data_IF_424262168513
#
_entry.id   IF_424262168513
#
_cell.length_a   1.000
_cell.length_b   1.000
_cell.length_c   1.000
_cell.angle_alpha   90.00
_cell.angle_beta   90.00
_cell.angle_gamma   90.00
#
_symmetry.space_group_name_H-M   'P 1'
#
loop_
_entity.id
_entity.type
_entity.pdbx_description
1 polymer ?
#
# COMPACT_ATOMS: atom_id res chain seq x y z
N UNK A 1 11.64 47.29 5.44
CA UNK A 1 11.09 46.93 7.26
C UNK A 1 11.39 45.62 7.75
N UNK A 2 12.90 45.55 8.45
CA UNK A 2 13.67 44.56 8.50
C UNK A 2 12.98 44.30 10.39
N UNK A 3 11.99 43.21 10.11
CA UNK A 3 11.50 43.03 11.47
C UNK A 3 13.04 42.58 12.54
N UNK A 4 13.40 42.97 13.72
CA UNK A 4 14.34 42.70 14.87
C UNK A 4 14.19 41.23 15.28
N UNK A 5 15.06 40.37 15.17
CA UNK A 5 15.47 39.24 15.54
C UNK A 5 15.17 39.10 16.54
N UNK A 6 14.27 38.90 17.97
CA UNK A 6 14.02 38.72 19.06
C UNK A 6 15.32 37.99 19.86
N UNK A 7 15.43 38.74 20.74
CA UNK A 7 16.99 38.45 21.62
C UNK A 7 17.19 37.12 22.46
N UNK A 8 16.26 35.98 21.86
CA UNK A 8 16.54 34.70 22.26
C UNK A 8 17.42 33.90 21.06
N UNK A 9 16.94 34.73 19.87
CA UNK A 9 17.35 34.25 18.80
C UNK A 9 18.42 33.46 18.29
N UNK A 10 20.02 34.08 18.78
CA UNK A 10 21.18 33.70 18.60
C UNK A 10 21.25 32.71 19.57
N UNK A 11 20.69 32.87 21.19
CA UNK A 11 20.92 31.37 21.84
C UNK A 11 20.35 30.70 21.46
N UNK A 12 19.14 30.41 20.72
CA UNK A 12 18.98 28.85 20.10
C UNK A 12 19.47 28.64 19.02
N UNK A 13 20.64 29.93 18.24
CA UNK A 13 21.58 29.14 17.20
C UNK A 13 22.46 28.98 18.05
N UNK A 14 22.89 29.31 18.90
CA UNK A 14 24.38 28.99 19.64
C UNK A 14 23.94 27.23 20.14
N UNK A 15 22.83 27.21 20.96
CA UNK A 15 22.11 25.82 21.58
C UNK A 15 22.12 24.58 20.23
N UNK A 16 21.45 25.21 19.48
CA UNK A 16 21.15 23.80 18.31
C UNK A 16 23.10 23.70 17.68
N UNK A 17 23.83 24.97 17.11
CA UNK A 17 25.16 24.61 16.80
C UNK A 17 25.48 23.53 17.95
N UNK A 18 25.80 24.11 19.15
CA UNK A 18 26.13 23.13 20.41
C UNK A 18 25.84 21.95 19.85
N UNK A 19 24.60 21.09 20.14
CA UNK A 19 24.41 20.31 19.95
C UNK A 19 24.17 19.13 19.13
N UNK A 20 24.02 19.92 17.78
CA UNK A 20 25.08 19.33 16.36
C UNK A 20 26.62 18.75 16.33
N UNK A 21 26.96 19.98 16.95
CA UNK A 21 28.22 19.42 17.38
C UNK A 21 28.60 18.26 17.83
N UNK A 22 28.20 18.32 19.26
CA UNK A 22 28.06 17.07 20.12
C UNK A 22 27.71 16.31 19.43
N UNK A 23 26.62 16.11 18.58
CA UNK A 23 26.10 14.71 18.09
C UNK A 23 26.88 14.23 17.09
N UNK A 24 27.76 14.87 16.29
CA UNK A 24 28.57 14.84 15.05
C UNK A 24 29.90 14.44 15.74
N UNK A 25 30.19 14.73 17.15
CA UNK A 25 31.60 14.41 17.79
C UNK A 25 31.49 13.08 18.17
N UNK A 26 30.19 12.65 19.39
CA UNK A 26 29.60 11.76 19.78
C UNK A 26 29.18 10.29 18.65
N UNK A 27 28.84 10.82 17.43
CA UNK A 27 28.22 9.88 16.60
C UNK A 27 29.60 9.12 15.56
N UNK A 28 30.87 10.14 16.04
CA UNK A 28 32.07 9.30 15.26
C UNK A 28 32.75 8.73 16.38
N UNK A 29 32.31 7.95 17.50
CA UNK A 29 33.17 7.13 18.51
C UNK A 29 31.87 5.64 18.43
N UNK A 30 31.07 5.76 17.68
CA UNK A 30 30.73 4.72 17.87
C UNK A 30 30.90 3.82 16.47
N UNK A 31 30.99 4.12 15.83
CA UNK A 31 31.72 3.32 14.14
C UNK A 31 32.34 2.02 14.82
N UNK A 32 31.66 0.53 14.78
CA UNK A 32 32.50 -0.15 14.72
C UNK A 32 32.67 -0.53 13.14
N UNK A 33 33.79 -0.95 12.62
CA UNK A 33 34.82 -0.86 11.79
C UNK A 33 33.48 -1.95 11.17
N UNK A 34 32.83 -1.60 10.29
CA UNK A 34 31.84 -2.54 9.14
C UNK A 34 32.13 -2.47 8.12
N UNK A 35 32.50 -3.17 7.20
CA UNK A 35 32.61 -3.14 5.99
C UNK A 35 31.28 -2.92 4.81
N UNK A 36 30.97 -1.01 5.03
CA UNK A 36 29.63 -1.08 4.44
C UNK A 36 29.80 -0.72 2.95
N UNK A 37 28.46 -1.16 2.29
CA UNK A 37 28.39 -1.22 1.04
C UNK A 37 28.61 0.63 0.68
N UNK A 38 29.59 0.47 -0.75
CA UNK A 38 29.28 2.17 -1.43
C UNK A 38 28.39 2.82 -1.30
N UNK A 39 28.58 3.81 -1.10
CA UNK A 39 27.24 5.15 -1.22
C UNK A 39 28.22 6.28 -1.69
N UNK A 40 26.61 6.87 -1.82
CA UNK A 40 27.09 8.45 -1.92
C UNK A 40 26.66 9.37 -0.78
N UNK A 41 27.73 10.11 -0.56
CA UNK A 41 28.42 10.92 1.22
C UNK A 41 26.76 11.59 1.83
N UNK A 42 26.56 11.29 2.62
CA UNK A 42 24.70 12.05 3.33
C UNK A 42 25.16 12.87 3.79
N UNK A 43 24.25 14.15 3.56
CA UNK A 43 23.51 15.27 4.41
C UNK A 43 23.70 14.61 5.24
N UNK A 44 23.35 16.17 6.20
CA UNK A 44 23.53 16.05 8.00
C UNK A 44 21.58 16.47 8.37
N UNK A 45 21.15 15.42 8.74
CA UNK A 45 19.86 15.59 8.97
C UNK A 45 19.02 14.76 7.89
N UNK A 46 18.98 15.06 6.37
CA UNK A 46 18.55 14.65 5.11
C UNK A 46 18.93 13.38 4.80
N UNK A 47 20.23 13.44 4.72
CA UNK A 47 21.14 11.63 4.25
C UNK A 47 21.23 11.88 2.78
N UNK A 48 20.42 11.39 2.52
CA UNK A 48 20.65 11.35 0.50
C UNK A 48 19.04 11.67 -0.09
N UNK A 49 18.28 12.03 0.66
CA UNK A 49 17.27 12.31 0.14
C UNK A 49 16.92 13.28 -1.01
N UNK A 50 17.35 14.04 -1.29
CA UNK A 50 17.71 14.82 -2.47
C UNK A 50 17.83 14.38 -3.18
N UNK A 51 18.97 12.99 -3.60
CA UNK A 51 18.95 12.87 -4.55
C UNK A 51 17.72 11.66 -4.57
N UNK A 52 16.52 11.89 -4.33
CA UNK A 52 15.22 11.12 -4.48
C UNK A 52 15.25 11.99 -5.50
N UNK A 53 14.14 12.07 -7.13
CA UNK A 53 13.74 12.75 -7.82
C UNK A 53 12.40 12.44 -7.85
N UNK A 54 11.42 12.98 -8.85
CA UNK A 54 9.94 12.73 -8.78
C UNK A 54 10.05 11.06 -8.79
N UNK A 55 10.93 10.05 -9.78
CA UNK A 55 10.50 8.65 -10.05
C UNK A 55 11.69 8.11 -8.96
N UNK A 56 11.26 7.89 -7.42
CA UNK A 56 12.58 7.27 -6.93
C UNK A 56 13.32 5.95 -7.33
N UNK A 57 12.63 5.55 -8.02
CA UNK A 57 12.96 4.09 -8.31
C UNK A 57 14.43 3.94 -9.42
N UNK A 58 13.78 5.49 -10.72
CA UNK A 58 14.87 5.73 -11.24
C UNK A 58 16.09 6.27 -10.92
N UNK A 59 15.99 7.33 -10.05
CA UNK A 59 16.92 7.96 -9.09
C UNK A 59 17.84 6.45 -8.62
N UNK A 60 16.93 5.76 -8.04
CA UNK A 60 17.90 4.89 -7.56
C UNK A 60 18.97 3.64 -8.56
N UNK A 61 18.11 3.37 -9.32
CA UNK A 61 18.83 2.81 -10.82
C UNK A 61 19.79 3.41 -11.18
N UNK A 62 19.96 4.90 -11.15
CA UNK A 62 21.08 5.84 -11.56
C UNK A 62 22.35 5.73 -10.64
N UNK A 63 21.89 5.91 -9.13
CA UNK A 63 22.71 5.36 -8.31
C UNK A 63 23.25 4.16 -8.27
N UNK A 64 22.72 3.03 -8.50
CA UNK A 64 23.11 1.83 -8.89
C UNK A 64 24.17 1.46 -9.52
N UNK A 65 24.30 2.27 -10.86
CA UNK A 65 25.18 2.27 -12.18
C UNK A 65 26.26 2.94 -11.56
N UNK A 66 26.20 3.28 -10.90
CA UNK A 66 27.49 4.26 -10.21
C UNK A 66 28.42 3.86 -9.19
N UNK A 67 27.48 3.15 -7.63
CA UNK A 67 28.13 2.57 -6.82
C UNK A 67 27.85 1.05 -6.83
N UNK A 68 27.23 0.20 -7.88
CA UNK A 68 27.37 -1.19 -8.00
C UNK A 68 26.18 -1.49 -7.57
N UNK A 69 25.77 -2.77 -7.62
CA UNK A 69 25.06 -4.04 -7.40
C UNK A 69 24.04 -3.68 -5.96
N UNK A 70 25.05 -3.51 -4.71
CA UNK A 70 25.30 -3.42 -3.31
C UNK A 70 25.34 -2.12 -2.92
N UNK A 71 24.56 -1.08 -2.87
CA UNK A 71 24.98 0.08 -2.50
C UNK A 71 24.12 0.35 -0.63
N UNK A 72 25.43 1.20 -0.16
CA UNK A 72 24.54 2.18 1.01
C UNK A 72 23.40 3.23 0.96
N UNK A 73 22.58 3.70 1.30
CA UNK A 73 22.09 5.41 1.03
C UNK A 73 21.47 5.50 2.44
N UNK A 74 21.55 6.73 2.89
CA UNK A 74 20.95 7.70 4.46
C UNK A 74 19.44 8.09 3.84
N UNK A 75 18.32 7.80 4.53
CA UNK A 75 16.87 8.41 4.31
C UNK A 75 17.00 8.67 5.49
N UNK A 76 17.04 10.47 5.87
CA UNK A 76 16.64 11.03 6.95
C UNK A 76 17.93 10.24 8.42
N UNK A 77 17.29 9.84 8.99
CA UNK A 77 17.84 9.30 9.81
C UNK A 77 17.84 7.42 10.22
N UNK A 78 17.63 6.88 8.71
CA UNK A 78 17.77 5.69 9.04
C UNK A 78 18.64 5.77 7.55
N UNK A 79 19.46 4.19 7.95
CA UNK A 79 20.48 3.66 6.55
C UNK A 79 19.21 2.60 6.40
N UNK A 80 19.43 2.54 4.75
CA UNK A 80 18.82 1.74 3.98
C UNK A 80 20.16 1.30 3.01
N UNK A 81 19.93 -0.23 2.85
CA UNK A 81 20.80 -0.91 1.76
C UNK A 81 20.22 -1.51 0.26
N UNK A 82 20.60 -0.71 -0.90
CA UNK A 82 19.64 -1.02 -1.94
C UNK A 82 20.51 -2.35 -2.22
N UNK A 83 19.73 -2.99 -3.09
CA UNK A 83 20.44 -4.30 -3.94
C UNK A 83 19.62 -4.20 -5.37
N UNK A 84 20.64 -3.92 -6.45
CA UNK A 84 19.78 -3.37 -7.42
C UNK A 84 20.33 -5.12 -8.92
N UNK A 85 20.82 -5.63 -8.39
CA UNK A 85 20.44 -7.08 -9.01
C UNK A 85 19.80 -8.38 -8.80
N UNK A 86 19.62 -9.02 -9.94
CA UNK A 86 19.04 -10.38 -9.71
C UNK A 86 19.26 -11.16 -8.02
N UNK A 87 21.01 -11.12 -8.45
CA UNK A 87 21.72 -12.08 -6.98
C UNK A 87 21.46 -11.43 -5.89
N UNK A 88 21.07 -9.94 -5.92
CA UNK A 88 20.88 -8.94 -4.55
C UNK A 88 19.42 -9.96 -4.06
N UNK A 89 18.35 -9.61 -4.97
CA UNK A 89 17.03 -9.82 -4.69
C UNK A 89 16.66 -11.28 -4.65
N UNK A 90 17.77 -12.21 -4.82
CA UNK A 90 17.93 -13.78 -4.81
C UNK A 90 18.27 -13.78 -3.24
N UNK A 91 19.49 -12.89 -2.54
CA UNK A 91 19.91 -13.30 -1.46
C UNK A 91 18.73 -12.53 -0.45
N UNK A 92 18.21 -11.18 -0.66
CA UNK A 92 17.31 -10.50 0.51
C UNK A 92 15.80 -11.43 0.38
N UNK A 93 15.53 -11.76 -0.37
CA UNK A 93 13.72 -12.63 -0.74
C UNK A 93 14.02 -13.80 -0.69
N UNK A 94 14.86 -14.28 -0.76
CA UNK A 94 15.15 -15.78 -0.74
C UNK A 94 16.45 -16.56 -0.02
N UNK A 95 17.46 -15.71 0.11
CA UNK A 95 18.11 -17.03 0.96
C UNK A 95 18.31 -16.54 2.53
N UNK A 96 17.95 -14.67 2.63
CA UNK A 96 17.91 -14.77 3.90
C UNK A 96 16.80 -13.97 4.49
N UNK A 97 15.71 -14.40 3.57
CA UNK A 97 14.18 -13.62 4.20
C UNK A 97 13.62 -13.48 4.91
N UNK A 98 13.94 -14.32 6.33
CA UNK A 98 13.64 -13.92 7.60
C UNK A 98 14.62 -13.42 8.25
N UNK A 99 15.45 -12.79 7.73
CA UNK A 99 16.09 -11.66 8.50
C UNK A 99 15.72 -10.12 7.77
N UNK A 100 14.97 -10.25 6.35
CA UNK A 100 14.77 -9.03 5.83
C UNK A 100 12.61 -8.95 5.59
N UNK A 101 12.24 -9.46 6.72
CA UNK A 101 11.04 -9.86 6.24
C UNK A 101 9.83 -8.51 6.87
N UNK A 102 10.32 -7.95 7.95
CA UNK A 102 10.20 -7.05 8.53
C UNK A 102 9.88 -5.74 7.57
N UNK A 103 8.44 -4.98 8.50
CA UNK A 103 8.20 -3.88 7.40
C UNK A 103 8.59 -2.56 8.25
N UNK A 104 8.85 -0.98 7.33
CA UNK A 104 9.44 -0.06 8.03
C UNK A 104 8.02 0.26 8.83
N UNK A 105 7.90 1.16 9.84
CA UNK A 105 6.97 1.64 10.24
C UNK A 105 6.68 3.08 9.72
N UNK A 106 5.55 3.34 8.67
CA UNK A 106 5.38 4.48 7.85
C UNK A 106 3.92 4.98 8.38
N UNK A 107 3.77 6.32 8.07
CA UNK A 107 2.53 7.42 8.15
C UNK A 107 1.37 6.40 7.24
N UNK A 108 1.93 5.59 6.22
CA UNK A 108 1.23 4.96 5.46
C UNK A 108 -0.01 4.01 5.71
N UNK A 109 1.37 2.91 6.23
CA UNK A 109 0.82 1.64 6.81
C UNK A 109 -0.15 1.97 8.64
N UNK A 110 0.39 2.81 8.95
CA UNK A 110 -0.38 3.43 10.21
C UNK A 110 -1.66 4.43 9.90
N UNK A 111 -2.08 4.93 8.84
CA UNK A 111 -3.11 5.84 8.96
C UNK A 111 -4.08 5.34 7.59
N UNK A 112 -3.08 4.38 6.94
CA UNK A 112 -4.41 3.79 5.59
C UNK A 112 -4.54 2.60 5.34
N UNK A 113 -4.17 1.67 6.43
CA UNK A 113 -4.41 0.11 6.80
C UNK A 113 -4.53 -0.15 8.13
N UNK A 114 -5.24 0.29 8.72
CA UNK A 114 -6.12 0.18 10.19
C UNK A 114 -4.52 -0.05 11.26
N UNK A 115 -3.67 0.71 11.24
CA UNK A 115 -2.69 0.64 12.16
C UNK A 115 -2.00 -0.69 11.47
N UNK A 116 -1.45 -1.08 10.39
CA UNK A 116 -0.47 -2.05 10.15
C UNK A 116 -1.44 -3.40 10.03
N UNK A 117 -2.48 -3.27 9.85
CA UNK A 117 -3.64 -4.54 10.13
C UNK A 117 -3.55 -5.61 8.57
N UNK A 118 -3.27 -5.06 7.44
CA UNK A 118 -3.59 -5.76 6.68
C UNK A 118 -2.02 -6.51 6.10
N UNK A 119 -1.94 -7.15 5.25
CA UNK A 119 -0.74 -8.25 4.61
C UNK A 119 0.58 -7.67 4.51
N UNK A 120 0.34 -6.18 3.82
CA UNK A 120 1.21 -5.56 3.76
C UNK A 120 2.56 -4.90 4.19
N UNK A 121 1.65 -4.38 5.32
CA UNK A 121 2.32 -3.47 6.33
C UNK A 121 2.92 -3.90 7.46
N UNK A 122 1.89 -5.06 8.16
CA UNK A 122 1.53 -5.70 9.15
C UNK A 122 3.71 -6.48 9.20
N UNK A 123 3.79 -5.89 10.57
CA UNK A 123 5.23 -6.44 11.03
C UNK A 123 5.44 -8.18 10.83
N UNK A 124 6.46 -8.47 10.92
CA UNK A 124 6.41 -9.84 10.86
C UNK A 124 6.39 -11.11 12.19
N UNK A 125 6.01 -11.69 12.40
CA UNK A 125 5.23 -12.22 13.66
C UNK A 125 3.63 -12.86 13.35
N UNK A 126 3.19 -13.67 14.31
CA UNK A 126 1.68 -14.58 14.56
C UNK A 126 0.99 -14.08 13.53
N UNK A 127 0.56 -13.20 13.66
CA UNK A 127 -0.79 -12.46 12.51
C UNK A 127 0.15 -12.04 11.56
N UNK A 128 0.89 -11.94 11.08
CA UNK A 128 1.33 -12.13 9.74
C UNK A 128 1.52 -13.44 8.86
N UNK A 129 1.78 -14.28 10.01
CA UNK A 129 2.07 -15.68 9.32
C UNK A 129 0.55 -16.31 9.15
N UNK A 130 -0.08 -16.05 9.93
CA UNK A 130 -1.82 -16.52 9.93
C UNK A 130 -2.24 -15.54 9.08
N UNK A 131 -2.00 -14.09 8.41
CA UNK A 131 -3.30 -13.46 7.31
C UNK A 131 -2.45 -14.17 6.23
N UNK A 132 -1.14 -14.46 6.03
CA UNK A 132 -0.10 -14.79 4.52
C UNK A 132 -0.82 -16.45 4.40
N UNK A 133 -1.25 -17.24 5.61
CA UNK A 133 -1.77 -18.69 5.65
C UNK A 133 -3.28 -18.12 4.84
N UNK A 134 -3.86 -17.89 5.59
CA UNK A 134 -5.13 -17.54 4.50
C UNK A 134 -5.38 -16.71 3.60
N UNK A 135 -4.52 -15.95 3.41
CA UNK A 135 -4.45 -15.04 1.74
C UNK A 135 -4.03 -16.53 0.82
N UNK A 136 -3.21 -17.35 1.11
CA UNK A 136 -2.77 -18.52 0.21
C UNK A 136 -4.16 -19.58 0.06
N UNK A 137 -4.57 -20.28 1.31
CA UNK A 137 -5.36 -20.90 1.05
C UNK A 137 -7.11 -20.58 1.00
N UNK A 138 -7.33 -19.72 1.27
CA UNK A 138 -8.76 -19.51 1.36
C UNK A 138 -9.20 -18.32 0.23
N UNK A 139 -8.22 -17.60 0.27
CA UNK A 139 -8.04 -16.21 -1.07
C UNK A 139 -7.73 -15.96 -1.90
N UNK A 140 -6.55 -16.50 -2.43
CA UNK A 140 -6.02 -16.54 -3.60
C UNK A 140 -5.68 -17.94 -4.10
N UNK A 141 -6.23 -19.15 -3.24
CA UNK A 141 -6.25 -20.60 -3.80
C UNK A 141 -6.24 -20.48 -5.09
N UNK A 142 -5.70 -21.03 -6.00
CA UNK A 142 -6.09 -22.20 -7.47
C UNK A 142 -7.46 -22.25 -7.70
N UNK A 143 -8.43 -22.83 -7.02
CA UNK A 143 -9.49 -23.34 -6.50
C UNK A 143 -10.13 -22.16 -6.57
N UNK A 144 -10.32 -21.03 -5.73
CA UNK A 144 -11.04 -20.25 -5.59
C UNK A 144 -10.91 -19.07 -6.56
N UNK A 145 -9.41 -18.63 -7.15
CA UNK A 145 -9.71 -18.14 -8.18
C UNK A 145 -10.03 -18.38 -9.08
N UNK A 146 -10.43 -19.67 -9.49
CA UNK A 146 -11.15 -20.57 -10.57
C UNK A 146 -12.49 -20.45 -10.40
N UNK A 147 -12.84 -20.39 -9.36
CA UNK A 147 -14.21 -19.89 -8.84
C UNK A 147 -14.46 -18.74 -9.54
N UNK A 148 -14.37 -17.50 -9.60
CA UNK A 148 -14.04 -16.16 -10.01
C UNK A 148 -13.97 -16.48 -11.56
N UNK A 149 -13.82 -17.36 -12.13
CA UNK A 149 -13.53 -17.37 -13.98
C UNK A 149 -15.07 -16.57 -14.73
N UNK A 150 -16.08 -16.80 -14.44
CA UNK A 150 -17.44 -16.56 -15.05
C UNK A 150 -17.46 -14.79 -14.84
N UNK A 151 -16.64 -14.35 -13.90
CA UNK A 151 -16.76 -12.49 -13.60
C UNK A 151 -16.02 -12.24 -14.17
N UNK A 152 -14.54 -13.06 -14.81
CA UNK A 152 -13.16 -12.18 -15.65
C UNK A 152 -14.23 -12.47 -17.15
N UNK A 153 -14.91 -13.73 -17.57
CA UNK A 153 -15.34 -13.90 -18.65
C UNK A 153 -16.27 -12.85 -19.17
N UNK A 154 -17.23 -12.46 -18.19
CA UNK A 154 -18.20 -11.71 -17.78
C UNK A 154 -17.75 -10.22 -18.36
N UNK A 155 -16.75 -9.53 -17.32
CA UNK A 155 -16.05 -8.07 -17.82
C UNK A 155 -15.41 -8.50 -19.43
N UNK A 156 -14.44 -8.97 -19.74
CA UNK A 156 -14.12 -9.42 -20.92
C UNK A 156 -15.17 -8.86 -22.13
N UNK A 157 -15.90 -9.79 -22.19
CA UNK A 157 -16.98 -9.73 -22.89
C UNK A 157 -17.85 -8.58 -23.21
N UNK A 158 -17.87 -8.00 -21.77
CA UNK A 158 -18.26 -6.61 -21.67
C UNK A 158 -17.57 -5.17 -22.31
N UNK A 159 -15.80 -5.31 -22.27
CA UNK A 159 -14.71 -4.86 -22.77
C UNK A 159 -14.95 -4.81 -24.42
N UNK A 160 -15.16 -6.25 -24.88
CA UNK A 160 -15.17 -6.65 -26.03
C UNK A 160 -16.35 -5.83 -26.84
N UNK A 161 -17.47 -5.60 -26.01
CA UNK A 161 -18.84 -4.58 -26.61
C UNK A 161 -18.42 -3.55 -27.10
N UNK A 162 -18.09 -2.91 -25.76
CA UNK A 162 -17.59 -1.66 -25.93
C UNK A 162 -16.51 -1.16 -26.77
N UNK A 163 -15.69 -1.48 -27.30
CA UNK A 163 -14.41 -1.70 -28.28
C UNK A 163 -15.33 -2.14 -29.41
N UNK A 164 -15.79 -2.41 -29.64
CA UNK A 164 -16.52 -3.19 -31.17
C UNK A 164 -17.46 -1.78 -31.67
N UNK A 165 -18.53 -1.17 -30.11
CA UNK A 165 -19.25 0.03 -30.77
C UNK A 165 -18.59 1.12 -31.01
N UNK A 166 -17.26 1.34 -30.10
CA UNK A 166 -16.74 2.60 -30.37
C UNK A 166 -15.68 2.39 -31.46
N UNK A 167 -15.35 1.22 -32.14
CA UNK A 167 -15.11 0.98 -34.03
C UNK A 167 -15.82 1.47 -34.38
N UNK A 168 -17.30 0.79 -34.54
CA UNK A 168 -18.53 1.42 -35.22
C UNK A 168 -18.29 2.69 -35.49
N UNK A 169 -17.78 3.38 -34.48
CA UNK A 169 -18.42 4.98 -34.52
C UNK A 169 -16.88 5.53 -35.30
N UNK A 170 -16.17 4.93 -35.76
CA UNK A 170 -14.62 5.55 -35.77
C UNK A 170 -13.95 6.56 -34.94
N UNK A 171 -13.93 6.76 -33.82
CA UNK A 171 -13.99 6.91 -32.42
C UNK A 171 -12.78 6.51 -31.77
N UNK A 172 -11.44 7.19 -31.70
CA UNK A 172 -10.49 6.97 -30.85
C UNK A 172 -10.35 6.53 -29.52
N UNK A 173 -10.23 5.25 -29.39
CA UNK A 173 -10.15 5.18 -27.81
C UNK A 173 -9.62 5.10 -26.88
N UNK A 174 -9.20 5.61 -26.05
CA UNK A 174 -7.96 5.11 -24.50
C UNK A 174 -8.03 3.78 -24.17
N UNK A 175 -7.58 2.92 -24.66
CA UNK A 175 -7.24 1.52 -24.26
C UNK A 175 -7.00 1.24 -22.92
N UNK A 176 -6.14 2.02 -22.14
CA UNK A 176 -5.72 2.34 -20.80
C UNK A 176 -6.98 2.34 -19.72
N UNK A 177 -8.31 3.09 -20.14
CA UNK A 177 -9.03 3.82 -19.66
C UNK A 177 -9.85 2.30 -19.35
N UNK A 178 -10.50 1.94 -20.17
CA UNK A 178 -11.00 0.69 -21.01
C UNK A 178 -10.39 -0.71 -19.92
N UNK A 179 -8.90 -1.06 -20.00
CA UNK A 179 -8.21 -1.99 -19.31
C UNK A 179 -8.30 -2.15 -17.90
N UNK A 180 -7.94 -0.66 -17.51
CA UNK A 180 -8.63 -0.32 -16.04
C UNK A 180 -9.75 -0.50 -15.18
N UNK A 181 -10.84 0.04 -16.33
CA UNK A 181 -12.33 -0.65 -15.90
C UNK A 181 -12.14 -1.44 -15.57
N UNK A 182 -11.97 -2.51 -16.82
CA UNK A 182 -12.26 -3.96 -16.60
C UNK A 182 -11.87 -4.85 -15.49
N UNK A 183 -10.58 -4.21 -15.02
CA UNK A 183 -9.35 -4.75 -14.13
C UNK A 183 -10.44 -4.09 -12.46
N UNK A 184 -10.91 -2.92 -12.77
CA UNK A 184 -11.72 -2.42 -11.65
C UNK A 184 -12.64 -2.81 -11.15
N UNK A 185 -13.75 -3.76 -12.22
CA UNK A 185 -14.97 -4.47 -12.08
C UNK A 185 -14.64 -5.93 -11.60
N UNK A 186 -13.67 -6.54 -12.43
CA UNK A 186 -13.02 -8.01 -12.03
C UNK A 186 -13.13 -7.98 -10.77
N UNK A 187 -12.47 -7.17 -9.95
CA UNK A 187 -12.54 -7.04 -8.11
C UNK A 187 -13.14 -6.29 -7.59
N UNK A 188 -13.90 -5.16 -7.77
CA UNK A 188 -14.80 -4.94 -7.19
C UNK A 188 -16.11 -6.12 -7.02
N UNK A 189 -16.10 -7.24 -7.93
CA UNK A 189 -16.94 -8.26 -7.63
C UNK A 189 -16.17 -9.08 -7.27
N UNK A 190 -15.21 -9.30 -7.49
CA UNK A 190 -14.30 -10.97 -6.47
C UNK A 190 -14.28 -10.89 -5.07
N UNK A 191 -14.06 -9.15 -4.79
CA UNK A 191 -13.59 -8.88 -3.18
C UNK A 191 -15.39 -8.47 -2.77
N UNK A 192 -15.91 -7.57 -3.45
CA UNK A 192 -16.89 -7.25 -2.86
C UNK A 192 -18.55 -7.80 -3.21
N UNK A 193 -18.86 -8.55 -4.25
CA UNK A 193 -19.74 -8.77 -4.28
C UNK A 193 -20.35 -8.48 -5.68
N UNK A 194 -19.84 -6.59 -5.89
CA UNK A 194 -20.51 -6.08 -7.10
C UNK A 194 -19.86 -5.01 -7.62
N UNK A 195 -20.23 -4.55 -8.57
CA UNK A 195 -19.67 -3.06 -9.41
C UNK A 195 -20.05 -2.04 -8.99
N UNK A 196 -18.58 -1.10 -8.73
CA UNK A 196 -18.68 -0.18 -8.19
C UNK A 196 -18.49 1.49 -8.97
N UNK A 197 -17.75 0.98 -10.60
CA UNK A 197 -18.42 1.56 -11.80
C UNK A 197 -19.44 1.89 -11.90
N UNK A 198 -20.41 0.85 -12.13
CA UNK A 198 -21.58 1.27 -12.96
C UNK A 198 -22.46 1.89 -12.51
N UNK A 199 -22.92 3.06 -12.99
CA UNK A 199 -23.63 4.57 -12.76
C UNK A 199 -25.59 3.82 -12.84
N UNK A 200 -25.81 2.47 -13.07
CA UNK A 200 -26.90 1.98 -12.92
C UNK A 200 -27.13 1.02 -11.97
N UNK A 201 -26.48 0.26 -11.53
CA UNK A 201 -26.13 -0.21 -9.80
C UNK A 201 -26.24 1.22 -8.84
N UNK A 202 -25.49 2.39 -8.98
CA UNK A 202 -25.20 3.19 -7.88
C UNK A 202 -26.78 4.22 -7.81
N UNK A 203 -27.21 4.40 -9.10
CA UNK A 203 -28.76 4.90 -9.48
C UNK A 203 -29.98 4.10 -8.40
N UNK A 204 -29.66 2.58 -8.20
CA UNK A 204 -30.55 1.70 -7.24
C UNK A 204 -30.41 2.04 -5.83
N UNK A 205 -29.69 3.28 -4.95
CA UNK A 205 -30.20 3.86 -4.17
C UNK A 205 -29.59 3.45 -2.86
N UNK A 206 -28.39 1.76 -3.04
CA UNK A 206 -27.63 1.56 -1.68
C UNK A 206 -25.79 2.09 -1.69
N UNK A 207 -25.73 3.13 -2.66
CA UNK A 207 -24.44 2.93 -2.70
C UNK A 207 -23.78 4.13 -1.79
N UNK A 208 -23.13 3.84 -0.82
CA UNK A 208 -22.40 5.48 0.04
C UNK A 208 -21.23 6.09 -0.77
N UNK A 209 -21.04 5.87 -2.20
CA UNK A 209 -20.18 6.11 -3.04
C UNK A 209 -20.08 6.08 -4.22
N UNK A 210 -20.20 7.49 -4.96
CA UNK A 210 -20.57 7.36 -6.64
C UNK A 210 -19.13 6.79 -6.91
N UNK A 211 -19.22 6.19 -8.17
CA UNK A 211 -18.27 5.55 -9.05
C UNK A 211 -17.12 6.61 -9.76
N UNK A 212 -17.03 7.94 -9.32
CA UNK A 212 -16.20 8.76 -10.07
C UNK A 212 -15.29 8.80 -8.46
N UNK A 213 -16.23 8.97 -6.93
CA UNK A 213 -15.97 9.48 -5.51
C UNK A 213 -14.86 7.77 -5.34
N UNK A 214 -14.78 6.56 -5.70
CA UNK A 214 -14.42 5.45 -5.48
C UNK A 214 -13.30 5.29 -6.07
N UNK A 215 -13.41 5.56 -7.48
CA UNK A 215 -12.07 5.72 -8.58
C UNK A 215 -11.07 6.46 -7.71
N UNK A 216 -11.75 8.14 -7.61
CA UNK A 216 -10.84 9.09 -6.68
C UNK A 216 -9.69 8.27 -5.55
N UNK A 217 -10.52 7.66 -4.62
CA UNK A 217 -10.37 6.96 -3.39
C UNK A 217 -9.57 5.92 -4.00
N UNK A 218 -9.43 4.93 -4.75
CA UNK A 218 -8.53 4.22 -5.22
C UNK A 218 -7.09 4.75 -5.38
N UNK A 219 -7.40 5.80 -6.32
CA UNK A 219 -5.83 6.47 -7.19
C UNK A 219 -5.04 7.43 -5.95
N UNK A 220 -5.86 7.70 -5.15
CA UNK A 220 -4.94 8.72 -4.08
C UNK A 220 -4.62 7.80 -2.60
N UNK A 221 -5.58 6.63 -2.30
CA UNK A 221 -5.14 5.82 -1.87
C UNK A 221 -3.30 4.96 -2.19
N UNK A 222 -3.26 4.66 -3.79
CA UNK A 222 -2.32 4.33 -4.12
C UNK A 222 -0.81 5.28 -4.33
N UNK A 223 -1.41 6.93 -4.47
CA UNK A 223 -0.32 7.41 -5.08
C UNK A 223 0.49 7.82 -2.78
N UNK A 224 -1.06 7.90 -2.18
CA UNK A 224 -0.01 7.40 -0.67
C UNK A 224 0.31 6.83 0.14
N UNK A 225 0.37 5.53 -0.94
CA UNK A 225 1.28 4.53 -0.56
C UNK A 225 2.39 4.37 -0.94
N UNK A 226 2.82 4.92 -2.17
CA UNK A 226 3.73 5.21 -2.94
C UNK A 226 4.59 6.59 -2.30
N UNK A 227 4.40 7.40 -1.67
CA UNK A 227 5.01 9.14 -1.63
C UNK A 227 6.26 8.63 -0.55
N UNK A 228 7.22 9.20 -0.65
CA UNK A 228 8.46 9.67 0.36
C UNK A 228 7.95 10.42 1.25
N UNK A 229 7.26 9.73 2.51
CA UNK A 229 7.00 10.99 3.45
C UNK A 229 8.25 11.46 4.35
N UNK A 230 8.23 12.73 4.39
CA UNK A 230 9.51 12.89 5.09
C UNK A 230 9.75 12.95 6.73
N UNK A 231 8.29 13.02 7.41
CA UNK A 231 8.25 12.10 8.55
C UNK A 231 8.66 11.06 8.92
N UNK A 232 8.43 10.25 7.80
CA UNK A 232 8.96 8.41 7.99
C UNK A 232 10.70 8.62 7.93
N UNK A 233 11.24 9.32 7.51
CA UNK A 233 12.59 9.67 7.35
C UNK A 233 13.11 10.63 8.40
N UNK A 234 12.94 11.46 9.22
CA UNK A 234 12.96 12.28 10.02
C UNK A 234 11.86 12.28 11.09
N UNK A 235 11.58 11.54 11.93
CA UNK A 235 10.46 11.23 12.87
C UNK A 235 10.42 12.22 13.73
N UNK A 236 11.07 13.09 14.10
CA UNK A 236 11.31 14.54 14.56
C UNK A 236 10.21 15.39 13.97
N UNK A 237 10.23 15.47 12.81
CA UNK A 237 9.53 16.76 11.87
C UNK A 237 7.96 15.50 11.92
N UNK A 238 7.72 14.78 11.76
CA UNK A 238 6.30 14.04 11.37
C UNK A 238 5.06 14.84 11.77
N UNK A 239 5.27 15.37 12.95
CA UNK A 239 4.06 16.15 13.55
C UNK A 239 3.70 17.37 12.44
N UNK A 240 4.67 17.61 12.51
CA UNK A 240 4.99 19.22 11.25
C UNK A 240 3.88 19.17 9.91
N UNK A 241 3.95 17.54 9.19
CA UNK A 241 2.92 17.25 7.98
C UNK A 241 3.48 18.59 7.15
N UNK A 242 4.67 18.16 7.08
CA UNK A 242 5.34 19.42 6.07
C UNK A 242 4.68 19.33 4.49
N UNK A 243 4.52 18.25 4.02
CA UNK A 243 3.87 17.64 2.59
C UNK A 243 2.58 17.58 2.67
N UNK A 244 2.20 17.73 3.76
CA UNK A 244 0.56 17.74 3.82
C UNK A 244 -0.13 15.78 3.54
N UNK A 245 1.04 14.74 3.47
CA UNK A 245 0.46 13.96 3.10
C UNK A 245 0.03 13.32 4.67
N UNK A 246 0.10 13.06 5.38
CA UNK A 246 -0.56 12.54 7.12
C UNK A 246 -1.78 13.08 6.82
N UNK A 247 -2.18 14.34 6.36
CA UNK A 247 -3.75 14.77 6.50
C UNK A 247 -4.58 14.00 5.31
N UNK A 248 -3.96 13.79 3.82
CA UNK A 248 -4.20 13.29 2.99
C UNK A 248 -4.66 12.00 3.60
N UNK A 249 -3.93 11.22 3.90
CA UNK A 249 -4.09 9.54 4.61
C UNK A 249 -5.13 9.51 5.69
N UNK A 250 -5.51 10.45 6.86
CA UNK A 250 -6.20 10.50 7.43
C UNK A 250 -7.62 10.75 6.66
N UNK A 251 -7.67 11.91 5.91
CA UNK A 251 -9.05 11.69 4.82
C UNK A 251 -9.16 10.55 4.20
N UNK A 252 -8.58 9.95 3.39
CA UNK A 252 -9.28 8.48 2.67
C UNK A 252 -9.25 7.47 3.47
N UNK A 253 -8.68 7.21 4.98
CA UNK A 253 -9.08 6.28 5.50
C UNK A 253 -10.62 6.79 6.07
N UNK A 254 -11.01 7.51 6.57
CA UNK A 254 -11.85 8.22 6.85
C UNK A 254 -12.95 7.54 5.99
N UNK A 255 -13.16 7.77 4.64
CA UNK A 255 -13.83 7.91 3.23
C UNK A 255 -13.55 6.31 2.92
N UNK A 256 -12.70 5.35 2.96
CA UNK A 256 -12.80 4.00 3.33
C UNK A 256 -13.62 3.33 4.30
N UNK A 257 -12.71 3.86 5.66
CA UNK A 257 -13.56 3.20 6.87
C UNK A 257 -15.16 3.55 6.77
N UNK A 258 -15.61 4.72 5.94
CA UNK A 258 -17.21 4.45 5.99
C UNK A 258 -17.09 3.21 4.74
N UNK A 259 -17.01 3.60 3.82
CA UNK A 259 -16.75 2.62 2.72
C UNK A 259 -17.04 1.18 2.96
N UNK A 260 -16.14 0.82 3.86
CA UNK A 260 -15.73 -0.77 3.47
C UNK A 260 -16.84 -0.96 5.30
N UNK A 261 -17.11 0.13 6.08
CA UNK A 261 -18.43 -0.52 6.86
C UNK A 261 -19.65 -0.77 6.82
N UNK A 262 -20.00 -0.12 5.58
CA UNK A 262 -21.25 -0.08 5.25
C UNK A 262 -21.22 -1.64 4.09
N UNK A 263 -19.92 -2.05 3.49
CA UNK A 263 -20.28 -3.17 2.87
C UNK A 263 -19.97 -4.91 4.02
N UNK A 264 -19.20 -4.29 4.74
CA UNK A 264 -18.98 -5.38 5.79
C UNK A 264 -20.69 -5.74 6.51
N UNK A 265 -21.79 -4.43 6.64
CA UNK A 265 -22.80 -4.40 7.50
C UNK A 265 -23.93 -4.76 5.94
N UNK A 266 -23.13 -4.71 5.01
CA UNK A 266 -24.14 -5.48 3.89
C UNK A 266 -24.18 -7.14 3.80
N UNK A 267 -22.82 -7.52 3.87
CA UNK A 267 -22.90 -8.73 4.23
C UNK A 267 -23.22 -9.75 5.19
N UNK A 268 -23.10 -8.60 6.59
CA UNK A 268 -23.24 -9.66 7.86
C UNK A 268 -24.88 -9.47 7.80
N UNK A 269 -25.86 -8.72 7.23
CA UNK A 269 -27.36 -8.86 6.90
C UNK A 269 -27.50 -10.01 5.94
N UNK A 270 -26.89 -9.70 4.84
CA UNK A 270 -27.13 -11.24 4.28
C UNK A 270 -26.76 -12.28 4.93
N UNK A 271 -26.00 -12.52 5.59
CA UNK A 271 -25.57 -13.96 6.59
C UNK A 271 -26.60 -14.03 7.44
N UNK A 272 -27.02 -12.90 8.19
CA UNK A 272 -27.92 -13.47 9.31
C UNK A 272 -29.40 -13.60 8.02
N UNK A 273 -29.83 -13.19 7.11
CA UNK A 273 -31.14 -13.35 6.35
C UNK A 273 -30.94 -14.74 6.05
N UNK A 274 -29.85 -15.14 5.20
CA UNK A 274 -29.91 -16.16 4.66
C UNK A 274 -29.58 -17.67 5.69
N UNK A 275 -29.16 -17.53 6.70
CA UNK A 275 -28.84 -18.59 8.06
C UNK A 275 -28.02 -19.40 7.23
N UNK A 276 -28.55 -20.57 7.60
CA UNK A 276 -28.08 -21.91 7.45
C UNK A 276 -28.08 -22.36 6.34
N UNK A 277 -28.24 -21.60 4.69
CA UNK A 277 -28.57 -21.73 3.83
C UNK A 277 -27.16 -20.87 3.07
N UNK A 278 -26.83 -20.00 3.94
CA UNK A 278 -25.85 -18.93 3.35
C UNK A 278 -24.58 -19.86 2.66
N UNK A 279 -24.41 -18.86 1.56
CA UNK A 279 -22.85 -19.62 0.55
C UNK A 279 -21.91 -18.57 0.34
N UNK A 280 -20.84 -18.38 0.69
CA UNK A 280 -19.96 -17.40 0.50
C UNK A 280 -19.77 -17.31 -1.03
N UNK A 281 -19.62 -15.75 -1.58
CA UNK A 281 -20.25 -15.73 -2.90
C UNK A 281 -18.82 -14.49 -3.00
N UNK A 282 -18.08 -14.45 -2.34
CA UNK A 282 -17.13 -13.57 -2.17
C UNK A 282 -16.26 -12.96 -1.24
N UNK A 283 -15.09 -12.53 -1.55
CA UNK A 283 -14.18 -12.58 -0.69
C UNK A 283 -14.51 -11.87 0.59
N UNK A 284 -15.29 -10.90 1.05
CA UNK A 284 -15.71 -10.05 2.33
C UNK A 284 -16.79 -11.60 2.82
N UNK A 285 -17.23 -12.16 2.33
CA UNK A 285 -18.07 -13.24 3.23
C UNK A 285 -17.11 -14.25 3.92
N UNK A 286 -16.23 -14.87 2.84
CA UNK A 286 -14.70 -16.05 3.05
C UNK A 286 -14.37 -15.06 4.42
N UNK A 287 -13.68 -13.77 4.35
CA UNK A 287 -12.86 -13.14 5.53
C UNK A 287 -14.07 -12.84 6.94
N UNK A 288 -14.94 -12.83 6.80
CA UNK A 288 -16.30 -12.88 8.03
C UNK A 288 -16.64 -14.51 8.24
N UNK A 289 -16.33 -15.20 7.18
CA UNK A 289 -16.15 -16.78 7.61
C UNK A 289 -15.12 -17.29 8.48
N UNK A 290 -14.02 -16.86 8.44
CA UNK A 290 -12.98 -16.81 8.50
C UNK A 290 -12.59 -16.30 10.30
N UNK A 291 -13.16 -15.00 9.98
CA UNK A 291 -13.49 -14.14 11.02
C UNK A 291 -13.97 -14.45 13.05
N UNK A 292 -15.09 -15.52 12.07
CA UNK A 292 -15.95 -16.25 13.35
C UNK A 292 -15.23 -17.47 13.63
N UNK A 293 -14.13 -18.37 13.06
CA UNK A 293 -13.39 -19.25 13.90
C UNK A 293 -12.72 -19.29 15.03
N UNK A 294 -13.19 -19.63 15.95
CA UNK A 294 -12.26 -19.72 17.23
C UNK A 294 -11.25 -19.77 17.32
N UNK A 295 -10.80 -21.11 16.54
CA UNK A 295 -9.28 -21.93 15.94
C UNK A 295 -8.47 -21.09 15.34
N UNK A 296 -8.57 -19.56 15.43
CA UNK A 296 -7.32 -19.34 14.77
C UNK A 296 -6.49 -18.44 16.02
N UNK A 297 -5.08 -18.58 15.84
CA UNK A 297 -3.89 -18.66 16.62
C UNK A 297 -4.07 -16.75 16.84
N UNK A 298 -4.37 -16.00 16.11
CA UNK A 298 -4.86 -14.39 16.03
C UNK A 298 -6.31 -14.00 15.66
N UNK A 299 -6.69 -13.56 16.80
CA UNK A 299 -8.14 -13.30 16.55
C UNK A 299 -8.02 -12.21 15.01
N UNK A 300 -9.45 -11.95 13.69
CA UNK A 300 -9.66 -11.38 13.10
C UNK A 300 -10.84 -10.63 13.31
N UNK A 301 -10.16 -9.06 14.10
CA UNK A 301 -11.77 -8.43 14.62
C UNK A 301 -11.93 -7.58 12.89
N UNK A 302 -13.23 -6.92 13.50
CA UNK A 302 -14.04 -5.60 12.34
C UNK A 302 -12.34 -5.40 11.47
N UNK A 303 -11.95 -4.18 11.85
CA UNK A 303 -10.88 -3.60 10.90
C UNK A 303 -9.94 -4.70 10.68
N UNK A 304 -9.34 -5.68 10.98
CA UNK A 304 -9.13 -6.89 10.34
C UNK A 304 -9.46 -7.37 9.00
N UNK A 305 -10.61 -7.83 9.39
CA UNK A 305 -11.69 -7.41 8.01
C UNK A 305 -11.66 -6.60 6.88
N UNK A 306 -11.51 -5.35 7.46
CA UNK A 306 -11.85 -4.36 6.48
C UNK A 306 -10.51 -3.94 5.96
N UNK A 307 -9.47 -4.13 6.27
CA UNK A 307 -8.19 -4.16 6.25
C UNK A 307 -7.56 -5.11 4.81
N UNK A 308 -7.99 -6.20 4.83
CA UNK A 308 -7.79 -7.09 4.34
C UNK A 308 -8.79 -7.41 3.06
N UNK A 309 -10.01 -6.70 3.23
CA UNK A 309 -10.73 -6.22 2.43
C UNK A 309 -10.42 -4.84 1.53
N UNK A 310 -9.96 -4.44 1.77
CA UNK A 310 -9.10 -3.14 0.88
C UNK A 310 -7.57 -3.30 0.59
N UNK A 311 -6.98 -3.94 1.05
CA UNK A 311 -5.99 -4.64 -0.09
C UNK A 311 -6.24 -5.23 -1.04
N UNK A 312 -7.23 -6.29 -0.66
CA UNK A 312 -7.61 -7.45 -1.96
C UNK A 312 -7.65 -6.29 -2.95
N UNK A 313 -8.70 -5.35 -2.77
CA UNK A 313 -9.07 -4.61 -3.82
C UNK A 313 -7.85 -3.96 -4.93
N UNK A 314 -6.60 -3.91 -3.58
CA UNK A 314 -5.18 -3.01 -4.31
C UNK A 314 -4.23 -4.18 -4.92
N UNK A 315 -4.52 -5.17 -4.17
CA UNK A 315 -3.37 -6.09 -4.51
C UNK A 315 -3.69 -7.41 -6.26
N UNK A 316 -5.14 -7.39 -5.59
CA UNK A 316 -5.48 -8.77 -7.23
C UNK A 316 -5.02 -8.00 -8.88
N UNK A 317 -5.13 -6.96 -9.24
CA UNK A 317 -5.01 -6.67 -10.25
C UNK A 317 -3.42 -6.62 -10.86
N UNK A 318 -2.60 -6.82 -9.57
CA UNK A 318 -1.21 -7.10 -9.51
C UNK A 318 -0.85 -8.46 -9.77
N UNK A 319 -1.31 -9.22 -9.03
CA UNK A 319 -1.66 -10.43 -8.94
C UNK A 319 -1.96 -11.59 -10.32
N UNK A 320 -3.19 -10.95 -10.25
CA UNK A 320 -3.92 -11.58 -12.27
C UNK A 320 -2.73 -11.43 -13.55
N UNK A 321 -2.47 -10.20 -13.06
CA UNK A 321 -1.55 -9.68 -14.28
C UNK A 321 -0.12 -10.53 -14.37
N UNK A 322 0.29 -10.19 -13.20
CA UNK A 322 1.58 -11.35 -13.17
C UNK A 322 1.73 -12.76 -13.24
N UNK A 323 0.56 -13.59 -12.93
CA UNK A 323 0.42 -15.26 -12.94
C UNK A 323 0.01 -15.37 -14.61
N UNK A 324 -0.28 -14.44 -15.30
CA UNK A 324 -0.26 -14.29 -17.05
C UNK A 324 0.80 -14.44 -17.85
N UNK A 325 1.99 -14.01 -17.04
CA UNK A 325 3.16 -13.22 -17.47
C UNK A 325 4.11 -14.36 -17.59
N UNK A 326 3.51 -15.32 -16.42
CA UNK A 326 4.59 -15.96 -15.63
C UNK A 326 4.29 -17.58 -15.99
N UNK A 327 3.34 -17.93 -16.78
CA UNK A 327 2.41 -18.97 -17.69
C UNK A 327 2.72 -18.90 -18.99
#
# INVERSE_FOLDING_TARGET
MELPLPPWAPFLGVVLATVMLLKAVLGRRSRRAYNLPPGPKPWPIIGNLDLMGALPHRSIHELSRKYGQLMQLRFGSFPVVVGSSVDMAKFFLKTHDVMFTDRPKTAAGKYTTYNNRDITWSPYGAYWRQARKMCLTELFSAKRLESYEYIRAAEVRALLRDLHAASGSGRAVMLKDYLSTVSLNVITRMVLGKKYLDKEVVAGGSSVTTPEEFKWMLDELFLLNGVLNIGDSIPWLDWMDLQGYIRRMKKISKMFDRFLEHVVEEHNQRRLREGKSFVAKDMVDVLLQIADDPTLEVELNRESVKAFTQVSCDLIPILIFMRRIIS
#
